data_IF_942477652554
#
_entry.id   IF_942477652554
#
_cell.length_a   1.000
_cell.length_b   1.000
_cell.length_c   1.000
_cell.angle_alpha   90.00
_cell.angle_beta   90.00
_cell.angle_gamma   90.00
#
_symmetry.space_group_name_H-M   'P 1'
#
loop_
_entity.id
_entity.type
_entity.pdbx_description
1 polymer ?
#
# COMPACT_ATOMS: atom_id res chain seq x y z
N UNK A 1 -30.33 -14.85 -8.94
CA UNK A 1 -29.27 -15.75 -9.45
C UNK A 1 -27.92 -15.28 -9.01
N UNK A 2 -27.31 -14.80 -7.82
CA UNK A 2 -25.97 -14.15 -7.64
C UNK A 2 -24.73 -15.31 -8.13
N UNK A 3 -24.20 -15.12 -9.09
CA UNK A 3 -22.96 -15.52 -9.08
C UNK A 3 -21.82 -15.14 -8.14
N UNK A 4 -21.59 -16.66 -7.40
CA UNK A 4 -20.69 -16.84 -6.70
C UNK A 4 -19.34 -16.75 -7.39
N UNK A 5 -18.96 -15.02 -7.44
CA UNK A 5 -17.83 -15.10 -7.56
C UNK A 5 -16.90 -15.71 -6.58
N UNK A 6 -15.99 -16.96 -7.29
CA UNK A 6 -14.91 -17.46 -7.14
C UNK A 6 -13.65 -16.46 -6.46
N UNK A 7 -13.72 -16.16 -5.59
CA UNK A 7 -12.26 -15.42 -4.91
C UNK A 7 -10.74 -16.04 -5.37
N UNK A 8 -10.56 -16.05 -6.82
CA UNK A 8 -9.57 -16.56 -6.74
C UNK A 8 -8.05 -16.03 -6.14
N UNK A 9 -7.25 -16.89 -5.00
CA UNK A 9 -6.40 -16.83 -4.25
C UNK A 9 -5.21 -16.51 -4.99
N UNK A 10 -4.52 -15.57 -5.67
CA UNK A 10 -3.82 -14.86 -6.25
C UNK A 10 -2.52 -14.95 -5.25
N UNK A 11 -1.54 -16.00 -5.44
CA UNK A 11 -0.18 -15.92 -4.92
C UNK A 11 0.67 -15.08 -5.18
N UNK A 12 0.82 -14.45 -4.54
CA UNK A 12 2.01 -13.35 -4.16
C UNK A 12 2.98 -13.76 -5.43
N UNK A 13 3.55 -13.16 -6.33
CA UNK A 13 4.85 -13.23 -7.08
C UNK A 13 6.00 -13.86 -6.37
N UNK A 14 6.09 -13.43 -5.49
CA UNK A 14 7.03 -13.72 -4.68
C UNK A 14 7.40 -14.77 -3.15
N UNK A 15 6.35 -15.10 -3.53
CA UNK A 15 5.73 -16.06 -2.42
C UNK A 15 6.93 -17.39 -2.31
N UNK A 16 7.51 -18.10 -0.91
CA UNK A 16 8.80 -18.68 -1.38
C UNK A 16 10.53 -17.82 -1.66
N UNK A 17 10.00 -16.66 -2.17
CA UNK A 17 11.13 -16.09 -2.66
C UNK A 17 11.76 -15.63 -1.89
N UNK A 18 13.33 -15.73 -1.85
CA UNK A 18 14.10 -14.74 -0.93
C UNK A 18 14.48 -13.31 -1.72
N UNK A 19 13.56 -12.32 -2.02
CA UNK A 19 13.94 -11.42 -2.30
C UNK A 19 14.60 -10.03 -1.86
N UNK A 20 16.01 -10.28 -2.59
CA UNK A 20 16.91 -9.14 -1.68
C UNK A 20 16.37 -7.84 -1.68
N UNK A 21 16.85 -6.56 -1.12
CA UNK A 21 17.07 -5.43 -1.10
C UNK A 21 16.49 -5.02 -2.32
N UNK A 22 14.86 -4.14 -2.09
CA UNK A 22 14.69 -3.54 -3.30
C UNK A 22 14.92 -2.24 -3.62
N UNK A 23 15.24 -1.60 -4.85
CA UNK A 23 15.74 -0.50 -5.19
C UNK A 23 14.81 0.69 -3.80
N UNK A 24 15.45 1.80 -3.65
CA UNK A 24 14.23 2.93 -2.47
C UNK A 24 13.99 3.37 -3.96
N UNK A 25 12.55 3.76 -3.86
CA UNK A 25 11.69 4.71 -4.63
C UNK A 25 12.76 6.22 -5.30
N UNK A 26 12.47 6.63 -6.57
CA UNK A 26 12.97 7.73 -6.75
C UNK A 26 11.76 9.29 -7.05
N UNK A 27 12.12 9.93 -7.16
CA UNK A 27 11.46 11.03 -6.30
C UNK A 27 10.16 10.64 -7.49
N UNK A 28 10.40 11.14 -8.87
CA UNK A 28 9.39 10.48 -10.33
C UNK A 28 8.56 9.88 -9.94
N UNK A 29 8.58 8.09 -9.58
CA UNK A 29 8.13 7.08 -9.33
C UNK A 29 7.45 7.25 -8.12
N UNK A 30 7.77 7.42 -7.16
CA UNK A 30 6.70 8.31 -5.92
C UNK A 30 5.08 9.51 -6.81
N UNK A 31 5.76 10.54 -7.27
CA UNK A 31 4.82 11.31 -7.93
C UNK A 31 4.01 10.32 -9.04
N UNK A 32 4.22 9.77 -9.61
CA UNK A 32 4.16 9.11 -10.76
C UNK A 32 2.66 7.60 -10.04
N UNK A 33 3.23 7.44 -9.07
CA UNK A 33 2.37 6.46 -8.30
C UNK A 33 1.21 6.81 -7.18
N UNK A 34 1.38 8.07 -7.12
CA UNK A 34 0.43 9.30 -6.19
C UNK A 34 -0.30 9.62 -7.42
N UNK A 35 0.24 10.02 -8.04
CA UNK A 35 -0.96 10.43 -9.25
C UNK A 35 -2.12 9.28 -10.16
N UNK A 36 -1.18 8.39 -10.40
CA UNK A 36 -2.17 7.29 -10.76
C UNK A 36 -3.22 6.48 -9.92
N UNK A 37 -2.94 6.44 -8.76
CA UNK A 37 -3.66 5.67 -7.21
C UNK A 37 -4.55 7.09 -7.58
N UNK A 38 -4.25 8.84 -7.29
CA UNK A 38 -5.75 9.57 -7.35
C UNK A 38 -6.93 9.66 -8.42
N UNK A 39 -5.94 9.37 -9.56
CA UNK A 39 -6.74 8.79 -10.71
C UNK A 39 -7.51 7.98 -10.96
N UNK A 40 -6.88 7.00 -10.22
CA UNK A 40 -8.20 5.48 -10.12
C UNK A 40 -9.28 5.71 -8.99
N UNK A 41 -9.15 6.72 -7.96
CA UNK A 41 -10.19 6.78 -7.09
C UNK A 41 -9.69 5.98 -5.52
N UNK A 42 -8.16 5.43 -5.47
CA UNK A 42 -7.69 4.62 -4.61
C UNK A 42 -7.50 4.94 -3.78
N UNK A 43 -8.43 5.68 -2.87
CA UNK A 43 -8.49 6.48 -1.68
C UNK A 43 -7.40 6.07 -0.33
N UNK A 44 -7.73 4.64 -0.02
CA UNK A 44 -7.04 3.62 0.95
C UNK A 44 -5.60 3.63 0.34
N UNK A 45 -4.83 2.98 -0.31
CA UNK A 45 -3.82 3.05 -1.08
C UNK A 45 -2.74 4.49 -1.18
N UNK A 46 -3.48 4.90 -1.86
CA UNK A 46 -3.17 6.45 -1.53
C UNK A 46 -2.51 7.08 -0.22
N UNK A 47 -3.30 6.93 0.66
CA UNK A 47 -3.73 7.11 2.35
C UNK A 47 -2.26 6.33 2.73
N UNK A 48 -2.17 5.06 2.40
CA UNK A 48 -1.20 3.87 2.68
C UNK A 48 0.07 4.68 2.14
N UNK A 49 -0.26 4.78 0.93
CA UNK A 49 1.61 4.91 0.22
C UNK A 49 2.21 6.32 0.88
N UNK A 50 1.18 7.06 0.72
CA UNK A 50 1.43 8.65 1.71
C UNK A 50 1.92 8.45 3.08
N UNK A 51 1.38 7.58 3.68
CA UNK A 51 1.96 7.65 5.19
C UNK A 51 2.88 6.40 5.70
N UNK A 52 3.34 5.58 4.72
CA UNK A 52 4.32 4.83 4.87
C UNK A 52 6.16 5.16 4.19
N UNK A 53 5.67 6.64 3.31
CA UNK A 53 7.22 7.24 3.20
C UNK A 53 7.55 8.01 4.47
N UNK A 54 6.25 8.96 4.68
CA UNK A 54 6.34 9.96 5.30
C UNK A 54 6.78 9.34 7.23
N UNK A 55 6.02 8.29 7.54
CA UNK A 55 6.53 7.68 9.08
C UNK A 55 7.29 6.71 8.88
N UNK A 56 8.01 5.77 7.87
CA UNK A 56 8.96 4.77 7.62
C UNK A 56 8.29 3.51 8.24
N UNK A 57 6.91 3.33 8.72
CA UNK A 57 6.30 2.39 9.11
C UNK A 57 6.99 1.11 8.60
N UNK A 58 6.84 -0.08 8.62
CA UNK A 58 7.55 -1.37 8.10
C UNK A 58 6.05 -1.52 7.58
N UNK A 59 5.48 -2.28 6.30
CA UNK A 59 4.79 -2.81 6.00
C UNK A 59 3.69 -3.44 6.57
N UNK A 60 3.85 -4.72 7.61
CA UNK A 60 2.78 -5.06 8.92
C UNK A 60 2.33 -3.90 9.24
N UNK A 61 3.07 -3.08 9.87
CA UNK A 61 2.84 -2.36 10.99
C UNK A 61 2.18 -1.17 10.48
N UNK A 62 1.94 -0.71 9.62
CA UNK A 62 1.29 0.66 8.36
C UNK A 62 0.10 -0.13 8.44
N UNK A 63 -0.03 -1.48 8.02
CA UNK A 63 -1.29 -2.07 7.17
C UNK A 63 -1.87 -2.43 8.64
N UNK A 64 -1.97 -2.99 9.91
CA UNK A 64 -2.08 -2.71 11.24
C UNK A 64 -2.72 -1.74 11.62
N UNK A 65 -2.69 -0.24 11.16
CA UNK A 65 -2.51 0.79 11.54
C UNK A 65 -4.74 0.83 11.97
N UNK A 66 -4.76 1.35 13.04
CA UNK A 66 -6.43 1.10 13.51
C UNK A 66 -6.59 2.94 13.39
N UNK A 67 -7.92 3.56 13.51
CA UNK A 67 -8.25 4.65 13.55
C UNK A 67 -7.52 5.50 15.20
N UNK A 68 -7.66 4.67 16.14
CA UNK A 68 -7.17 5.49 17.27
C UNK A 68 -5.90 5.22 17.55
N UNK A 69 -4.91 4.96 16.67
CA UNK A 69 -3.45 5.00 16.62
C UNK A 69 -3.03 6.51 15.53
N UNK A 70 -4.06 7.25 15.50
CA UNK A 70 -3.88 8.28 14.52
C UNK A 70 -4.58 9.74 15.29
N UNK A 71 -3.88 10.69 15.04
CA UNK A 71 -4.16 12.19 15.69
C UNK A 71 -3.85 13.21 14.84
N UNK A 72 -4.62 14.14 15.12
CA UNK A 72 -4.47 15.35 14.30
C UNK A 72 -3.21 16.00 15.30
N UNK A 73 -1.90 16.43 14.53
CA UNK A 73 -0.70 17.33 15.93
C UNK A 73 -1.87 18.19 15.63
N UNK A 74 -1.34 18.95 17.12
CA UNK A 74 -2.14 20.23 17.35
C UNK A 74 -1.15 21.28 16.78
#
# INVERSE_FOLDING_TARGET
>A
MEANATVVHREPWNKGKIVGQKSPFKVKDIWALRVRLQMEGRVRELALFNLGIDSKLRGCDLIGLKVRDVCHGD
#
